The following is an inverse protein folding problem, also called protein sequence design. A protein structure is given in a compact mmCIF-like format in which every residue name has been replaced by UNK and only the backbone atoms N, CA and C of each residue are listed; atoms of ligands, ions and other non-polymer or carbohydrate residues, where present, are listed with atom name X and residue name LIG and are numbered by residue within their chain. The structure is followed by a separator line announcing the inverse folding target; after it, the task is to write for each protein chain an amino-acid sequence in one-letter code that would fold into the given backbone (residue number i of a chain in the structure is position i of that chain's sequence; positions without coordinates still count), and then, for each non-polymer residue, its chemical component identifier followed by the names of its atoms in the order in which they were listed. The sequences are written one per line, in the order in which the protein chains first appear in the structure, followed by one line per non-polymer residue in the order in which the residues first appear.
data_IF_261113947992
#
_entry.id   IF_261113947992
#
_cell.length_a   1.000
_cell.length_b   1.000
_cell.length_c   1.000
_cell.angle_alpha   90.00
_cell.angle_beta   90.00
_cell.angle_gamma   90.00
#
_symmetry.space_group_name_H-M   'P 1'
#
loop_
_entity.id
_entity.type
_entity.pdbx_description
1 polymer ?
#
# COMPACT_ATOMS: atom_id res chain seq x y z
N UNK A 1 12.53 36.40 8.05
CA UNK A 1 12.13 35.43 6.65
C UNK A 1 11.97 34.17 7.14
N UNK A 2 10.51 33.82 7.24
CA UNK A 2 10.64 32.56 7.57
C UNK A 2 10.89 31.13 6.48
N UNK A 3 11.48 29.82 6.72
CA UNK A 3 11.93 29.34 5.61
C UNK A 3 11.06 28.73 4.81
N UNK A 4 9.42 29.34 4.98
CA UNK A 4 8.73 28.49 4.00
C UNK A 4 8.40 30.63 3.41
N UNK A 5 8.71 31.51 3.70
CA UNK A 5 8.91 32.58 2.40
C UNK A 5 9.76 32.32 1.44
N UNK A 6 10.89 32.11 1.80
CA UNK A 6 12.13 31.66 1.32
C UNK A 6 11.57 30.84 -0.09
N UNK A 7 11.23 29.56 0.64
CA UNK A 7 10.46 28.58 -0.83
C UNK A 7 9.13 28.52 -1.35
N UNK A 8 8.62 29.35 -1.17
CA UNK A 8 7.16 29.40 -1.31
C UNK A 8 6.13 30.97 -1.79
N UNK A 9 7.28 32.05 -1.37
CA UNK A 9 6.99 33.37 -1.94
C UNK A 9 7.24 34.32 -2.51
N UNK A 10 7.66 33.61 -3.81
CA UNK A 10 8.46 33.87 -5.05
C UNK A 10 7.46 33.74 -6.12
N UNK A 11 7.92 34.41 -6.96
CA UNK A 11 6.77 34.00 -8.20
C UNK A 11 7.06 33.25 -8.77
N UNK A 12 6.73 32.03 -9.47
CA UNK A 12 6.51 31.14 -9.86
C UNK A 12 7.46 31.11 -11.07
N UNK A 13 8.25 29.64 -10.87
CA UNK A 13 9.63 29.55 -12.32
C UNK A 13 8.87 29.91 -13.89
N UNK A 14 9.18 31.01 -14.49
CA UNK A 14 9.13 31.18 -16.18
C UNK A 14 9.67 29.87 -16.91
N UNK A 15 9.17 30.08 -18.29
CA UNK A 15 9.73 28.89 -19.26
C UNK A 15 10.86 30.52 -20.21
N UNK A 16 11.62 29.77 -20.63
CA UNK A 16 13.14 30.57 -21.43
C UNK A 16 12.17 31.09 -22.26
N UNK A 17 12.00 32.60 -22.67
CA UNK A 17 11.44 33.16 -23.85
C UNK A 17 12.03 33.06 -24.92
N UNK A 18 13.32 32.58 -25.21
CA UNK A 18 13.58 31.86 -26.50
C UNK A 18 13.57 30.22 -26.67
N UNK A 19 12.67 29.09 -25.73
CA UNK A 19 12.79 27.78 -26.00
C UNK A 19 11.43 28.02 -26.65
N UNK A 20 11.55 27.46 -27.79
CA UNK A 20 10.25 26.43 -28.90
C UNK A 20 9.26 25.59 -27.74
N UNK A 21 7.75 25.76 -28.15
CA UNK A 21 6.67 25.58 -27.24
C UNK A 21 6.93 23.39 -27.08
N UNK A 22 7.88 23.04 -26.55
CA UNK A 22 7.98 21.58 -26.21
C UNK A 22 6.58 20.89 -26.39
N UNK A 23 6.34 19.92 -27.12
CA UNK A 23 5.10 19.24 -26.64
C UNK A 23 5.29 17.45 -26.33
N UNK A 24 4.34 17.11 -25.73
CA UNK A 24 4.61 15.53 -25.32
C UNK A 24 5.25 15.07 -24.06
N UNK A 25 6.15 14.65 -24.27
CA UNK A 25 6.99 13.88 -23.48
C UNK A 25 8.26 15.42 -22.61
N UNK A 26 8.87 15.89 -23.63
CA UNK A 26 9.75 17.52 -23.73
C UNK A 26 8.91 18.15 -22.75
N UNK A 27 7.35 18.58 -23.02
CA UNK A 27 7.00 19.34 -22.39
C UNK A 27 6.22 19.00 -21.02
N UNK A 28 6.30 17.57 -20.76
CA UNK A 28 6.26 16.87 -19.15
C UNK A 28 7.56 17.03 -18.43
N UNK A 29 8.13 16.45 -18.80
CA UNK A 29 9.82 16.94 -18.12
C UNK A 29 9.78 18.34 -17.82
N UNK A 30 9.50 19.10 -18.98
CA UNK A 30 9.53 20.56 -18.23
C UNK A 30 8.87 21.15 -17.64
N UNK A 31 7.40 20.60 -17.61
CA UNK A 31 6.52 21.05 -16.32
C UNK A 31 6.65 20.56 -14.67
N UNK A 32 7.35 19.15 -15.05
CA UNK A 32 8.31 18.55 -13.30
C UNK A 32 9.21 18.83 -13.33
N UNK A 33 9.96 19.56 -13.86
CA UNK A 33 11.60 19.87 -13.47
C UNK A 33 11.22 21.54 -13.25
N UNK A 34 10.07 22.35 -13.63
CA UNK A 34 9.72 24.20 -13.19
C UNK A 34 8.89 24.25 -12.12
N UNK A 35 7.88 23.20 -11.81
CA UNK A 35 6.98 23.16 -11.08
C UNK A 35 6.99 21.93 -9.77
N UNK A 36 8.33 21.40 -9.99
CA UNK A 36 8.27 20.44 -8.95
C UNK A 36 7.76 20.33 -7.67
N UNK A 37 8.09 21.62 -7.09
CA UNK A 37 7.98 22.21 -5.43
C UNK A 37 6.98 21.99 -5.32
N UNK A 38 5.46 22.73 -5.98
CA UNK A 38 4.26 23.04 -6.06
C UNK A 38 3.41 21.63 -6.17
N UNK A 39 3.98 20.90 -7.01
CA UNK A 39 3.49 19.75 -7.58
C UNK A 39 3.16 18.60 -6.30
N UNK A 40 4.64 18.71 -5.47
CA UNK A 40 4.89 17.64 -4.47
C UNK A 40 4.34 18.60 -3.23
N UNK A 41 4.16 19.37 -2.57
CA UNK A 41 3.41 20.12 -1.91
C UNK A 41 1.68 20.27 -1.84
N UNK A 42 1.62 20.47 -3.46
CA UNK A 42 0.16 19.92 -3.42
C UNK A 42 -0.37 18.26 -3.10
N UNK A 43 0.52 17.65 -3.55
CA UNK A 43 0.41 16.15 -3.63
C UNK A 43 0.46 15.97 -1.96
N UNK A 44 1.11 16.65 -1.01
CA UNK A 44 0.92 16.05 0.58
C UNK A 44 -0.07 16.62 0.98
N UNK A 45 -0.62 17.86 0.80
CA UNK A 45 -1.89 18.13 1.16
C UNK A 45 -2.95 17.71 0.38
N UNK A 46 -2.91 17.00 -0.54
CA UNK A 46 -3.75 15.69 -1.28
C UNK A 46 -3.74 14.66 -0.82
N UNK A 47 -2.86 14.24 0.08
CA UNK A 47 -2.48 13.07 0.52
C UNK A 47 -3.33 12.83 1.68
N UNK A 48 -2.95 13.81 2.61
CA UNK A 48 -3.85 14.61 3.91
C UNK A 48 -4.79 14.70 3.68
N UNK A 49 -5.91 14.92 2.67
CA UNK A 49 -6.94 15.06 2.51
C UNK A 49 -7.88 14.20 2.18
N UNK A 50 -7.49 13.25 1.66
CA UNK A 50 -7.79 11.83 0.64
C UNK A 50 -7.59 10.93 2.17
N UNK A 51 -6.48 10.68 3.17
CA UNK A 51 -6.27 9.82 4.15
C UNK A 51 -7.42 9.33 5.14
N UNK A 52 -8.58 10.44 5.49
CA UNK A 52 -9.52 9.95 6.02
C UNK A 52 -10.64 8.83 5.28
N UNK A 53 -10.24 9.52 3.78
CA UNK A 53 -11.44 8.66 3.10
C UNK A 53 -11.12 7.41 2.70
N UNK A 54 -9.87 7.07 2.56
CA UNK A 54 -9.01 5.89 2.17
C UNK A 54 -9.03 4.80 3.45
N UNK A 55 -8.63 5.48 4.89
CA UNK A 55 -9.13 4.65 6.08
C UNK A 55 -10.92 4.22 6.07
N UNK A 56 -11.77 5.37 6.28
CA UNK A 56 -12.95 5.12 6.47
C UNK A 56 -13.18 3.86 5.66
N UNK A 57 -13.01 4.40 4.39
CA UNK A 57 -13.87 3.41 2.98
C UNK A 57 -13.19 1.97 2.63
N UNK A 58 -11.91 2.31 3.39
CA UNK A 58 -11.12 0.64 3.59
C UNK A 58 -11.58 0.01 4.71
N UNK A 59 -11.70 0.33 6.00
CA UNK A 59 -12.71 -0.10 7.00
C UNK A 59 -14.01 -0.56 6.74
N UNK A 60 -14.88 -0.14 6.19
CA UNK A 60 -15.80 -0.20 5.88
C UNK A 60 -16.20 -1.62 4.78
N UNK A 61 -15.35 -1.94 3.85
CA UNK A 61 -15.02 -2.80 2.65
C UNK A 61 -14.88 -3.73 3.86
N UNK A 62 -13.15 -3.69 4.61
CA UNK A 62 -12.89 -5.00 5.56
C UNK A 62 -14.05 -5.30 6.06
N UNK A 63 -14.62 -4.72 6.67
CA UNK A 63 -15.79 -5.02 8.01
C UNK A 63 -16.93 -5.44 7.13
N UNK A 64 -16.83 -5.84 6.22
CA UNK A 64 -18.55 -5.78 5.30
C UNK A 64 -19.43 -5.65 5.52
N UNK A 65 -19.31 -4.00 6.27
CA UNK A 65 -20.02 -3.31 6.40
C UNK A 65 -20.65 -1.92 5.50
N UNK A 66 -21.58 -1.97 4.79
CA UNK A 66 -22.15 -1.45 3.11
C UNK A 66 -22.82 -0.14 4.15
N UNK A 67 -23.54 0.56 5.26
CA UNK A 67 -23.98 1.18 5.61
C UNK A 67 -22.41 2.23 6.29
N UNK A 68 -21.53 1.64 6.77
CA UNK A 68 -20.44 2.32 7.20
C UNK A 68 -19.97 2.29 5.71
N UNK A 69 -20.00 2.40 5.24
CA UNK A 69 -18.93 2.27 3.93
C UNK A 69 -19.56 3.60 2.91
N UNK A 70 -20.38 3.79 3.07
CA UNK A 70 -21.95 4.84 2.29
C UNK A 70 -21.43 6.06 3.33
N UNK A 71 -21.63 5.75 4.92
CA UNK A 71 -21.37 7.34 5.69
C UNK A 71 -19.91 7.54 5.31
N UNK A 72 -18.81 6.66 5.45
CA UNK A 72 -17.33 6.81 5.85
C UNK A 72 -17.37 7.87 4.46
N UNK A 73 -17.68 7.08 3.43
CA UNK A 73 -17.35 7.52 1.60
C UNK A 73 -17.98 9.18 1.72
N UNK A 74 -19.57 9.40 2.55
CA UNK A 74 -19.93 10.62 2.67
C UNK A 74 -19.29 11.82 3.37
N UNK A 75 -18.59 11.35 4.38
CA UNK A 75 -18.23 12.41 5.50
C UNK A 75 -16.63 12.62 4.81
N UNK A 76 -15.74 11.99 4.59
CA UNK A 76 -14.71 12.01 4.31
C UNK A 76 -14.41 12.07 3.01
N UNK A 77 -15.50 11.75 1.81
CA UNK A 77 -15.35 12.68 0.53
C UNK A 77 -15.33 14.11 0.73
N UNK A 78 -15.76 14.82 1.39
CA UNK A 78 -15.60 15.84 1.82
C UNK A 78 -14.64 16.49 1.58
N UNK A 79 -13.68 16.14 2.42
CA UNK A 79 -12.09 17.45 2.39
C UNK A 79 -11.07 16.11 0.63
N UNK A 80 -11.69 15.23 0.83
CA UNK A 80 -10.79 14.42 -0.45
C UNK A 80 -11.59 15.20 -1.60
N UNK A 81 -12.16 15.87 -1.47
CA UNK A 81 -13.18 16.94 -3.15
C UNK A 81 -11.76 17.64 -3.03
N UNK A 82 -11.77 18.74 -2.27
CA UNK A 82 -11.09 20.00 -2.08
C UNK A 82 -9.84 19.63 -1.88
N UNK A 83 -8.81 17.62 -1.93
CA UNK A 83 -8.03 17.76 -1.96
C UNK A 83 -7.25 17.03 -3.82
N UNK A 84 -8.06 16.70 -4.26
CA UNK A 84 -8.44 16.22 -5.53
C UNK A 84 -8.69 17.94 -6.61
N UNK A 85 -9.69 18.93 -6.26
CA UNK A 85 -9.56 19.93 -6.81
C UNK A 85 -8.07 20.61 -7.06
N UNK A 86 -7.43 20.75 -6.01
CA UNK A 86 -5.85 21.42 -5.55
C UNK A 86 -5.08 20.61 -6.53
N UNK A 87 -4.95 19.52 -6.37
CA UNK A 87 -4.05 18.75 -7.63
C UNK A 87 -4.33 19.18 -9.15
N UNK A 88 -5.85 19.17 -8.99
CA UNK A 88 -6.14 19.29 -10.75
C UNK A 88 -5.72 20.65 -10.67
N UNK A 89 -6.38 21.40 -10.14
CA UNK A 89 -6.35 23.20 -10.60
C UNK A 89 -4.33 23.19 -10.63
N UNK A 90 -3.47 22.91 -9.93
CA UNK A 90 -2.08 22.87 -9.65
C UNK A 90 -1.44 22.25 -11.08
N UNK A 91 -2.12 20.92 -11.48
CA UNK A 91 -1.58 20.64 -12.62
C UNK A 91 -1.91 21.27 -14.00
N UNK A 92 -3.20 22.12 -13.92
CA UNK A 92 -3.78 22.69 -15.00
C UNK A 92 -2.76 24.11 -15.58
N UNK A 93 -2.65 24.87 -14.11
CA UNK A 93 -2.01 26.28 -13.75
C UNK A 93 -0.99 25.81 -14.21
N UNK A 94 0.05 24.78 -13.85
CA UNK A 94 1.06 24.55 -15.02
C UNK A 94 1.18 24.20 -16.28
N UNK A 95 0.31 23.77 -16.69
CA UNK A 95 0.12 23.42 -18.18
C UNK A 95 -0.08 25.53 -18.85
N UNK A 96 -0.79 26.02 -18.32
CA UNK A 96 -1.22 27.33 -18.40
C UNK A 96 0.14 28.42 -18.37
N UNK A 97 1.03 27.99 -17.67
CA UNK A 97 2.54 29.00 -17.61
C UNK A 97 2.46 29.78 -15.91
N UNK A 98 0.92 29.45 -15.38
CA UNK A 98 0.93 30.60 -14.25
C UNK A 98 1.74 31.12 -12.97
N UNK A 99 2.20 32.07 -13.19
CA UNK A 99 3.29 32.34 -12.57
C UNK A 99 2.82 32.36 -10.67
N UNK A 100 1.71 33.02 -10.80
CA UNK A 100 0.89 33.34 -9.12
C UNK A 100 1.62 32.37 -7.99
N UNK A 101 2.00 32.63 -6.69
CA UNK A 101 2.62 32.08 -5.63
C UNK A 101 1.47 31.09 -5.25
N UNK A 102 1.95 29.45 -5.08
CA UNK A 102 1.22 28.57 -4.86
C UNK A 102 -0.17 28.47 -3.50
N UNK A 103 0.56 29.56 -2.92
CA UNK A 103 -0.17 29.34 -1.25
C UNK A 103 -1.47 30.04 -1.61
N UNK A 104 -1.02 31.09 -2.12
CA UNK A 104 -1.72 32.30 -2.67
C UNK A 104 -3.16 31.93 -3.64
N UNK A 105 -2.65 31.15 -4.47
CA UNK A 105 -3.33 30.63 -5.40
C UNK A 105 -4.23 29.34 -5.20
N UNK A 106 -3.80 28.43 -4.40
CA UNK A 106 -4.77 27.10 -3.83
C UNK A 106 -5.47 27.85 -3.01
N UNK A 107 -5.33 29.09 -2.09
CA UNK A 107 -6.33 29.88 -0.65
C UNK A 107 -7.08 30.19 -1.82
N UNK A 108 -7.02 30.61 -3.11
CA UNK A 108 -8.29 31.73 -3.70
C UNK A 108 -8.81 30.10 -4.58
N UNK A 109 -8.50 29.55 -5.20
CA UNK A 109 -9.00 27.78 -5.82
C UNK A 109 -10.04 27.69 -4.80
N UNK A 110 -9.84 26.83 -3.59
CA UNK A 110 -10.50 26.81 -2.62
C UNK A 110 -12.03 27.68 -2.48
N UNK A 111 -11.73 29.13 -2.23
CA UNK A 111 -12.41 30.05 -1.84
C UNK A 111 -13.55 30.26 -3.33
N UNK A 112 -12.80 29.97 -4.39
CA UNK A 112 -13.64 30.25 -5.36
C UNK A 112 -14.65 28.43 -5.72
N UNK A 113 -14.30 27.73 -5.38
CA UNK A 113 -14.61 26.19 -5.92
C UNK A 113 -15.52 25.35 -5.13
N UNK A 114 -15.18 25.59 -3.41
CA UNK A 114 -15.36 25.04 -2.43
C UNK A 114 -16.82 24.51 -2.57
N UNK A 115 -17.79 25.18 -2.57
CA UNK A 115 -19.16 25.01 -2.68
C UNK A 115 -19.55 23.40 -4.00
N UNK A 116 -18.61 23.72 -5.37
CA UNK A 116 -18.48 22.70 -6.28
C UNK A 116 -17.86 20.92 -5.69
N UNK A 117 -16.89 21.60 -4.69
CA UNK A 117 -15.89 20.59 -4.89
C UNK A 117 -15.88 19.15 -3.59
N UNK A 118 -16.36 20.10 -2.40
CA UNK A 118 -17.17 19.45 -1.73
C UNK A 118 -18.34 18.12 -1.97
N UNK A 119 -19.40 18.63 -2.59
CA UNK A 119 -20.34 17.46 -2.86
C UNK A 119 -19.86 16.89 -4.03
N UNK A 120 -18.63 17.12 -4.84
CA UNK A 120 -18.12 16.40 -6.24
C UNK A 120 -17.23 14.92 -5.27
N UNK A 121 -16.45 15.36 -4.36
CA UNK A 121 -15.45 14.61 -3.80
C UNK A 121 -16.58 13.51 -3.05
N UNK A 122 -17.33 14.23 -1.93
CA UNK A 122 -18.33 13.51 -1.11
C UNK A 122 -19.55 12.38 -2.35
N UNK A 123 -19.95 12.85 -3.24
CA UNK A 123 -20.40 11.58 -4.02
C UNK A 123 -19.21 10.67 -5.07
N UNK A 124 -18.61 10.88 -5.43
CA UNK A 124 -17.34 10.55 -5.88
C UNK A 124 -16.79 9.27 -4.83
N UNK A 125 -16.52 9.58 -3.92
CA UNK A 125 -15.92 8.68 -2.90
C UNK A 125 -17.25 7.56 -2.18
N UNK A 126 -18.13 8.35 -1.87
CA UNK A 126 -19.25 7.55 -1.67
C UNK A 126 -19.61 6.51 -3.24
N UNK A 127 -19.75 6.77 -3.93
CA UNK A 127 -19.80 5.70 -5.09
C UNK A 127 -19.09 5.00 -5.28
N UNK A 128 -17.71 5.55 -5.52
CA UNK A 128 -16.42 4.48 -5.33
C UNK A 128 -16.27 3.46 -4.28
N UNK A 129 -16.56 4.01 -2.67
CA UNK A 129 -16.62 2.87 -1.78
C UNK A 129 -17.66 2.33 -2.28
N UNK A 130 -18.73 2.33 -2.69
CA UNK A 130 -19.84 1.43 -2.69
C UNK A 130 -19.34 0.53 -3.48
N UNK A 131 -19.07 0.89 -4.81
CA UNK A 131 -18.74 -0.12 -5.89
C UNK A 131 -17.70 -0.92 -5.44
N UNK A 132 -16.84 -0.45 -4.73
CA UNK A 132 -15.31 -1.10 -4.00
C UNK A 132 -16.03 -2.21 -2.92
N UNK A 133 -17.05 -2.26 -2.31
CA UNK A 133 -17.76 -3.07 -1.47
C UNK A 133 -18.69 -4.06 -2.45
N UNK A 134 -19.33 -3.41 -3.24
CA UNK A 134 -20.10 -4.61 -3.92
C UNK A 134 -18.86 -5.64 -4.34
N UNK A 135 -17.55 -5.49 -4.90
CA UNK A 135 -16.78 -5.99 -5.47
C UNK A 135 -16.45 -6.85 -4.41
N UNK A 136 -15.92 -6.44 -3.16
CA UNK A 136 -15.12 -7.39 -2.04
C UNK A 136 -16.56 -8.21 -1.70
N UNK A 137 -17.62 -8.01 -1.42
CA UNK A 137 -18.98 -8.83 -0.97
C UNK A 137 -18.86 -10.01 -2.37
N UNK A 138 -18.70 -9.77 -3.36
CA UNK A 138 -18.86 -10.83 -4.89
C UNK A 138 -17.92 -11.73 -4.11
N UNK A 139 -16.44 -10.82 -3.87
CA UNK A 139 -15.04 -12.09 -3.81
C UNK A 139 -15.53 -13.04 -2.21
N UNK A 140 -15.88 -12.33 -1.28
CA UNK A 140 -16.38 -13.05 0.03
C UNK A 140 -17.26 -14.27 -0.41
N UNK A 141 -18.43 -13.95 -0.96
CA UNK A 141 -19.79 -14.69 -1.02
C UNK A 141 -19.16 -15.86 -2.04
N UNK A 142 -18.19 -15.71 -3.06
CA UNK A 142 -17.49 -16.26 -3.79
C UNK A 142 -16.80 -17.81 -3.53
N UNK A 143 -15.82 -17.07 -2.32
CA UNK A 143 -15.30 -18.13 -1.50
C UNK A 143 -15.57 -18.99 -0.53
N UNK A 144 -17.09 -18.39 -0.29
CA UNK A 144 -17.65 -19.07 0.62
C UNK A 144 -18.96 -20.35 -0.03
N UNK A 145 -19.20 -19.81 -1.21
CA UNK A 145 -19.97 -20.80 -1.92
C UNK A 145 -20.09 -21.11 -3.15
N UNK A 146 -18.92 -21.10 -3.73
CA UNK A 146 -18.08 -21.82 -4.80
C UNK A 146 -18.92 -21.61 -6.60
N UNK A 147 -20.15 -20.59 -6.72
CA UNK A 147 -20.64 -20.38 -7.44
C UNK A 147 -20.20 -18.71 -7.86
N UNK A 148 -19.71 -18.40 -9.57
CA UNK A 148 -19.38 -17.57 -10.01
C UNK A 148 -20.10 -16.77 -9.95
N UNK A 149 -20.07 -15.68 -9.73
CA UNK A 149 -20.45 -14.59 -10.25
C UNK A 149 -20.89 -14.28 -11.49
N UNK A 150 -21.88 -14.81 -12.62
CA UNK A 150 -21.49 -14.80 -13.86
C UNK A 150 -20.80 -13.56 -14.79
N UNK A 151 -19.96 -13.85 -15.00
CA UNK A 151 -18.78 -13.01 -15.95
C UNK A 151 -19.18 -11.52 -16.05
N UNK A 152 -21.02 -11.62 -16.75
CA UNK A 152 -21.67 -10.04 -17.47
C UNK A 152 -21.38 -9.13 -15.35
N UNK A 153 -22.11 -9.91 -14.60
CA UNK A 153 -21.90 -8.85 -13.54
C UNK A 153 -20.56 -8.43 -13.37
N UNK A 154 -19.19 -9.20 -13.76
CA UNK A 154 -18.11 -8.54 -13.50
C UNK A 154 -17.57 -7.59 -14.15
N UNK A 155 -17.88 -7.80 -15.45
CA UNK A 155 -17.83 -6.89 -16.49
C UNK A 155 -18.59 -5.85 -16.48
N UNK A 156 -20.12 -5.81 -15.67
CA UNK A 156 -20.79 -4.34 -15.59
C UNK A 156 -19.98 -3.64 -14.16
N UNK A 157 -19.64 -4.60 -13.28
CA UNK A 157 -19.03 -3.85 -12.05
C UNK A 157 -18.07 -2.60 -12.86
N UNK A 158 -17.05 -3.82 -13.40
CA UNK A 158 -15.56 -3.00 -14.02
C UNK A 158 -15.88 -1.96 -14.76
N UNK A 159 -17.20 -2.03 -15.67
CA UNK A 159 -17.60 -0.70 -16.36
C UNK A 159 -18.16 0.41 -15.94
N UNK A 160 -18.88 -0.43 -14.06
CA UNK A 160 -19.11 1.18 -13.49
C UNK A 160 -18.26 2.42 -13.13
N UNK A 161 -17.27 0.91 -12.83
CA UNK A 161 -15.86 1.70 -11.98
C UNK A 161 -15.21 2.70 -13.39
N UNK A 162 -14.99 2.39 -14.66
CA UNK A 162 -14.94 3.06 -15.77
C UNK A 162 -15.45 4.01 -16.04
N UNK A 163 -17.09 3.99 -15.73
CA UNK A 163 -17.70 5.47 -15.82
C UNK A 163 -17.81 6.31 -14.66
N UNK A 164 -17.31 5.93 -13.47
CA UNK A 164 -16.81 6.87 -12.47
C UNK A 164 -15.73 7.31 -12.29
N UNK A 165 -14.85 6.24 -13.22
CA UNK A 165 -13.21 7.53 -13.26
C UNK A 165 -13.38 8.25 -14.28
N UNK A 166 -14.24 7.91 -15.44
CA UNK A 166 -14.24 8.73 -16.43
C UNK A 166 -14.81 10.46 -16.16
N UNK A 167 -15.89 10.01 -15.63
CA UNK A 167 -16.94 10.83 -14.95
C UNK A 167 -16.10 11.75 -14.15
N UNK A 168 -15.62 11.30 -12.90
CA UNK A 168 -14.99 12.06 -11.66
C UNK A 168 -13.85 13.14 -12.41
N UNK A 169 -13.04 12.47 -13.44
CA UNK A 169 -12.23 13.14 -13.63
C UNK A 169 -11.96 14.21 -14.74
N UNK A 170 -13.17 14.35 -15.22
CA UNK A 170 -13.68 14.82 -16.15
C UNK A 170 -14.66 16.11 -15.50
N UNK A 171 -15.29 15.94 -14.84
CA UNK A 171 -15.88 17.09 -13.91
C UNK A 171 -14.97 17.26 -13.20
N UNK A 172 -14.09 17.18 -12.71
CA UNK A 172 -12.81 17.78 -11.72
C UNK A 172 -11.68 18.92 -12.67
N UNK A 173 -11.52 18.29 -14.29
CA UNK A 173 -10.67 18.53 -14.65
C UNK A 173 -11.32 19.94 -15.44
N UNK A 174 -12.82 20.12 -15.99
CA UNK A 174 -13.39 21.00 -16.07
C UNK A 174 -13.88 22.21 -14.83
N UNK A 175 -14.06 21.71 -13.70
CA UNK A 175 -14.28 22.84 -12.65
C UNK A 175 -13.05 23.33 -12.83
N UNK A 176 -11.68 22.93 -12.75
CA UNK A 176 -10.44 23.78 -12.55
C UNK A 176 -10.64 24.78 -13.45
N UNK A 177 -10.74 24.59 -15.09
CA UNK A 177 -10.92 25.30 -16.19
C UNK A 177 -12.48 26.28 -16.03
N UNK A 178 -12.92 25.83 -15.42
CA UNK A 178 -14.49 26.95 -15.05
C UNK A 178 -14.27 27.97 -14.66
N UNK A 179 -14.24 29.54 -15.30
CA UNK A 179 -14.53 30.90 -14.57
C UNK A 179 -15.12 31.07 -13.52
N UNK A 180 -14.02 31.77 -12.59
CA UNK A 180 -14.18 31.58 -11.14
C UNK A 180 -15.80 31.75 -10.87
N UNK A 181 -16.32 32.49 -11.62
CA UNK A 181 -18.23 33.10 -11.21
C UNK A 181 -18.83 31.83 -11.69
N UNK A 182 -18.43 31.34 -12.59
CA UNK A 182 -19.54 30.18 -12.66
C UNK A 182 -19.12 28.76 -12.31
N UNK A 183 -18.16 28.51 -11.36
CA UNK A 183 -18.30 27.39 -10.95
C UNK A 183 -19.13 26.83 -10.05
N UNK A 184 -19.51 25.62 -10.54
CA UNK A 184 -20.70 24.84 -9.94
C UNK A 184 -20.74 23.44 -10.42
N UNK A 185 -21.42 22.72 -9.69
CA UNK A 185 -21.58 21.44 -9.78
C UNK A 185 -21.81 20.80 -11.33
N UNK A 186 -23.52 21.38 -11.56
CA UNK A 186 -24.04 21.00 -12.75
C UNK A 186 -23.20 21.38 -14.00
N UNK A 187 -22.71 22.98 -13.81
CA UNK A 187 -22.05 23.32 -14.79
C UNK A 187 -20.53 22.71 -15.16
N UNK A 188 -20.15 21.87 -14.21
CA UNK A 188 -18.96 21.18 -14.70
C UNK A 188 -19.37 19.98 -15.06
N UNK A 189 -20.38 19.20 -14.84
CA UNK A 189 -21.45 18.01 -15.19
C UNK A 189 -21.37 18.31 -16.30
N UNK A 190 -22.14 19.59 -17.38
CA UNK A 190 -22.82 20.02 -18.49
C UNK A 190 -21.19 20.40 -19.46
N UNK A 191 -20.59 20.44 -18.65
CA UNK A 191 -18.87 20.90 -19.49
C UNK A 191 -18.42 19.17 -19.23
N UNK A 192 -18.31 18.29 -18.54
CA UNK A 192 -17.79 17.29 -18.71
C UNK A 192 -18.57 16.35 -19.86
N UNK A 193 -19.85 16.15 -20.02
CA UNK A 193 -20.39 15.46 -21.13
C UNK A 193 -20.19 16.00 -22.18
N UNK A 194 -20.13 18.09 -22.56
CA UNK A 194 -19.86 17.90 -23.64
C UNK A 194 -18.32 18.09 -23.94
N UNK A 195 -17.41 17.67 -23.13
CA UNK A 195 -16.20 17.41 -23.74
C UNK A 195 -15.78 16.08 -23.93
N UNK A 196 -16.29 15.46 -23.11
CA UNK A 196 -16.73 13.71 -23.81
C UNK A 196 -17.36 13.45 -24.96
N UNK A 197 -18.31 14.00 -25.36
CA UNK A 197 -19.12 14.36 -26.96
C UNK A 197 -17.87 15.01 -28.08
N UNK A 198 -17.38 15.71 -27.92
CA UNK A 198 -16.36 16.34 -28.42
C UNK A 198 -14.78 15.63 -28.92
N UNK A 199 -14.28 15.52 -27.32
CA UNK A 199 -13.19 15.21 -28.37
C UNK A 199 -13.41 13.45 -27.25
N UNK A 200 -14.21 12.04 -27.48
CA UNK A 200 -14.05 10.93 -26.79
C UNK A 200 -12.80 10.70 -26.80
N UNK A 201 -12.29 10.48 -27.34
CA UNK A 201 -11.03 9.52 -27.68
C UNK A 201 -10.04 10.17 -26.64
N UNK A 202 -9.75 11.47 -26.83
CA UNK A 202 -8.92 12.34 -24.98
C UNK A 202 -9.16 12.03 -23.47
N UNK A 203 -10.89 12.37 -23.52
CA UNK A 203 -11.71 11.94 -22.41
C UNK A 203 -11.14 10.80 -21.74
N UNK A 204 -11.34 9.22 -22.92
CA UNK A 204 -11.44 8.19 -21.98
C UNK A 204 -9.40 8.41 -21.97
N UNK A 205 -8.69 8.66 -23.08
CA UNK A 205 -7.51 8.44 -22.63
C UNK A 205 -6.92 9.14 -21.58
N UNK A 206 -7.11 10.27 -21.15
CA UNK A 206 -6.43 11.23 -19.77
C UNK A 206 -7.39 10.03 -18.31
N UNK A 207 -8.45 9.67 -18.58
CA UNK A 207 -9.07 8.87 -17.54
C UNK A 207 -8.41 7.86 -17.58
N UNK A 208 -7.89 6.92 -18.40
CA UNK A 208 -7.03 5.81 -18.31
C UNK A 208 -5.92 5.93 -17.67
N UNK A 209 -5.21 6.99 -18.03
CA UNK A 209 -4.00 7.48 -17.35
C UNK A 209 -4.06 7.28 -15.78
N UNK A 210 -5.08 8.15 -15.32
CA UNK A 210 -5.33 8.27 -13.86
C UNK A 210 -5.75 6.75 -13.57
N UNK A 211 -6.54 6.04 -13.83
CA UNK A 211 -7.46 5.05 -13.24
C UNK A 211 -6.25 3.85 -13.79
N UNK A 212 -4.66 4.03 -14.74
CA UNK A 212 -3.77 2.69 -14.61
C UNK A 212 -3.01 3.50 -13.60
N UNK A 213 -2.66 4.97 -13.07
CA UNK A 213 -1.60 5.09 -12.16
C UNK A 213 -2.57 5.00 -10.78
N UNK A 214 -3.59 4.66 -10.78
CA UNK A 214 -4.22 4.90 -8.94
C UNK A 214 -3.86 2.96 -9.03
N UNK A 215 -4.67 2.37 -10.28
CA UNK A 215 -4.58 0.93 -10.01
C UNK A 215 -2.72 0.10 -10.00
N UNK A 216 -2.03 1.06 -10.70
CA UNK A 216 -0.49 0.57 -10.25
C UNK A 216 -0.06 0.94 -8.61
N UNK A 217 -1.07 2.12 -7.95
CA UNK A 217 -1.18 2.14 -6.51
C UNK A 217 -1.64 1.30 -5.56
N UNK A 218 -2.39 0.79 -5.99
CA UNK A 218 -3.52 -0.25 -5.19
C UNK A 218 -2.29 -1.96 -5.69
N UNK A 219 -2.33 -1.86 -6.43
CA UNK A 219 -1.17 -2.96 -6.85
C UNK A 219 0.49 -3.30 -6.08
N UNK A 220 0.95 -1.94 -5.89
CA UNK A 220 2.13 -2.47 -5.10
C UNK A 220 1.69 -1.75 -3.20
N UNK A 221 0.30 -2.27 -3.31
CA UNK A 221 -0.11 -1.32 -1.23
C UNK A 221 0.59 -2.58 -0.58
N UNK A 222 1.58 -2.54 0.50
CA UNK A 222 1.37 -1.27 1.21
C UNK A 222 2.62 -0.29 0.97
N UNK A 223 3.47 -1.27 0.12
CA UNK A 223 4.69 -0.39 -0.17
C UNK A 223 4.75 0.83 -1.12
N UNK A 224 3.40 0.82 -1.91
CA UNK A 224 2.92 2.35 -2.41
C UNK A 224 2.53 3.19 -1.87
N UNK A 225 2.02 3.41 -0.55
CA UNK A 225 1.59 4.35 0.31
C UNK A 225 3.02 5.12 0.93
N UNK A 226 4.07 4.84 0.54
CA UNK A 226 5.33 5.77 0.82
C UNK A 226 5.18 6.48 -0.37
N UNK A 227 5.39 5.69 -1.20
CA UNK A 227 5.87 6.25 -2.95
C UNK A 227 4.79 7.34 -3.36
N UNK A 228 3.54 7.25 -2.97
CA UNK A 228 1.90 8.13 -3.15
C UNK A 228 2.52 9.60 -2.30
N UNK A 229 3.16 9.41 -1.60
CA UNK A 229 3.09 10.83 -0.83
C UNK A 229 4.35 11.59 -1.32
N UNK A 230 5.49 10.83 -1.81
CA UNK A 230 6.19 11.86 -3.16
C UNK A 230 5.65 11.68 -4.31
N UNK A 231 5.36 10.93 -5.31
CA UNK A 231 4.80 10.82 -6.60
C UNK A 231 3.54 10.18 -6.92
N UNK A 232 2.66 9.62 -5.94
CA UNK A 232 1.42 9.22 -6.19
C UNK A 232 0.59 9.95 -7.17
N UNK A 233 -0.35 11.38 -6.66
CA UNK A 233 -1.55 11.67 -7.37
C UNK A 233 -1.01 12.59 -8.69
N UNK A 234 0.29 13.57 -8.30
CA UNK A 234 0.45 14.59 -9.15
C UNK A 234 0.85 14.03 -10.66
N UNK A 235 1.47 12.61 -10.56
CA UNK A 235 1.96 12.37 -12.04
C UNK A 235 1.11 11.63 -12.69
N UNK A 236 0.43 10.94 -12.25
CA UNK A 236 -1.02 10.31 -13.16
C UNK A 236 -1.76 11.59 -13.62
N UNK A 237 -1.98 12.50 -12.81
CA UNK A 237 -2.77 13.98 -13.02
C UNK A 237 -1.96 14.38 -13.74
N UNK A 238 -1.13 14.98 -13.38
CA UNK A 238 -0.58 16.14 -14.80
C UNK A 238 -0.48 14.97 -16.84
N UNK A 239 -0.05 14.14 -16.14
CA UNK A 239 0.07 13.49 -17.76
C UNK A 239 -1.64 13.12 -18.29
N UNK A 240 -2.28 12.53 -17.14
CA UNK A 240 -3.97 13.06 -17.85
C UNK A 240 -4.00 14.64 -18.72
N UNK A 241 -4.19 15.79 -17.37
CA UNK A 241 -4.65 16.66 -17.65
C UNK A 241 -3.84 17.83 -18.90
N UNK A 242 -2.82 17.14 -19.30
CA UNK A 242 -2.16 17.15 -20.76
C UNK A 242 -2.61 16.75 -21.62
N UNK A 243 -3.67 15.58 -21.34
CA UNK A 243 -4.24 14.69 -22.63
C UNK A 243 -5.66 15.87 -22.68
N UNK A 244 -5.92 15.94 -21.37
CA UNK A 244 -7.03 17.09 -21.47
C UNK A 244 -7.10 18.47 -22.43
N UNK A 245 -5.69 18.89 -21.64
CA UNK A 245 -5.64 20.19 -21.85
C UNK A 245 -6.26 20.70 -23.36
N UNK A 246 -5.80 20.30 -24.72
CA UNK A 246 -6.00 20.71 -25.79
C UNK A 246 -7.98 21.01 -25.95
N UNK A 247 -8.18 20.14 -25.76
CA UNK A 247 -9.86 19.93 -25.58
C UNK A 247 -10.02 21.30 -24.26
N UNK A 248 -9.39 21.15 -23.17
CA UNK A 248 -10.12 22.33 -22.22
C UNK A 248 -9.62 23.83 -22.73
N UNK A 249 -8.62 23.84 -23.06
CA UNK A 249 -7.91 25.15 -23.86
C UNK A 249 -8.99 25.43 -24.92
N UNK A 250 -9.77 24.76 -26.22
CA UNK A 250 -10.66 25.29 -26.86
C UNK A 250 -12.42 25.09 -26.70
N UNK A 251 -12.55 24.78 -25.26
CA UNK A 251 -13.87 24.57 -24.88
C UNK A 251 -13.70 26.44 -23.97
N UNK A 252 -12.96 26.51 -23.47
CA UNK A 252 -12.78 27.85 -22.09
C UNK A 252 -11.84 28.76 -22.34
N UNK A 253 -11.14 28.63 -23.58
CA UNK A 253 -10.38 29.96 -23.85
C UNK A 253 -8.74 30.12 -23.57
N UNK A 254 -8.59 28.96 -22.64
CA UNK A 254 -7.41 28.56 -21.81
C UNK A 254 -6.09 29.89 -22.52
N UNK A 255 -6.02 31.14 -22.23
CA UNK A 255 -4.86 31.82 -22.02
C UNK A 255 -3.51 30.56 -21.54
N UNK A 256 -2.08 30.58 -22.27
CA UNK A 256 -1.11 29.87 -22.06
C UNK A 256 -0.12 31.04 -21.79
N UNK A 257 0.43 31.60 -20.62
CA UNK A 257 0.94 32.75 -20.25
C UNK A 257 2.26 32.62 -21.05
N UNK A 258 2.78 33.80 -22.34
CA UNK A 258 3.98 33.66 -22.66
C UNK A 258 4.99 33.97 -21.49
N UNK A 259 6.26 33.40 -21.66
CA UNK A 259 6.95 34.18 -20.59
C UNK A 259 7.51 35.28 -20.92
N UNK A 260 7.32 36.41 -19.94
CA UNK A 260 8.27 37.70 -19.39
C UNK A 260 9.66 37.58 -20.29
N UNK A 261 9.91 38.05 -21.96
CA UNK A 261 11.60 37.95 -22.14
C UNK A 261 12.51 38.80 -21.28
N UNK A 262 12.96 37.56 -20.17
CA UNK A 262 14.58 38.34 -19.03
C UNK A 262 14.89 38.95 -19.71
N UNK A 263 15.85 39.46 -18.81
CA UNK A 263 16.86 40.52 -19.48
C UNK A 263 17.59 40.12 -20.51
N UNK A 264 18.04 40.62 -21.68
CA UNK A 264 19.02 39.79 -22.75
C UNK A 264 20.42 39.50 -22.31
N UNK A 265 20.95 38.42 -22.14
CA UNK A 265 22.14 38.07 -21.26
C UNK A 265 23.00 38.86 -21.59
N UNK A 266 23.39 39.46 -20.26
CA UNK A 266 24.53 40.72 -20.46
C UNK A 266 25.80 40.29 -21.20
N UNK A 267 25.99 41.13 -22.63
CA UNK A 267 26.76 40.38 -23.59
C UNK A 267 28.40 40.81 -22.50
N UNK A 268 28.39 41.22 -21.57
CA UNK A 268 29.72 41.56 -21.02
C UNK A 268 30.38 40.21 -19.84
N UNK A 269 29.18 39.06 -19.79
CA UNK A 269 29.73 38.18 -18.99
C UNK A 269 30.78 36.97 -19.25
N UNK A 270 31.94 36.62 -18.36
CA UNK A 270 32.88 35.64 -19.36
C UNK A 270 32.11 33.94 -19.78
N UNK A 271 32.38 33.16 -20.62
CA UNK A 271 32.36 31.75 -20.80
C UNK A 271 32.27 31.66 -19.17
N UNK A 272 33.32 31.20 -18.40
CA UNK A 272 33.29 30.54 -17.44
C UNK A 272 32.27 31.15 -16.08
N UNK A 273 31.92 32.90 -16.04
CA UNK A 273 30.78 32.94 -15.65
C UNK A 273 29.35 32.99 -15.79
N UNK A 274 29.02 33.16 -17.29
CA UNK A 274 28.35 32.14 -17.53
C UNK A 274 27.39 30.84 -17.43
N UNK A 275 28.77 30.00 -17.11
CA UNK A 275 28.74 28.55 -16.70
C UNK A 275 28.43 28.42 -15.94
N UNK A 276 29.59 29.09 -14.46
CA UNK A 276 28.94 29.27 -13.21
C UNK A 276 27.33 29.75 -12.56
N UNK A 277 26.82 30.85 -13.71
CA UNK A 277 25.69 31.18 -13.23
C UNK A 277 24.49 30.35 -13.81
N UNK A 278 24.92 29.45 -14.67
CA UNK A 278 24.27 28.68 -15.44
C UNK A 278 24.12 27.22 -14.79
N UNK A 279 24.72 27.15 -13.47
CA UNK A 279 25.06 25.85 -12.78
C UNK A 279 24.38 26.07 -11.51
N UNK A 280 24.52 27.82 -11.11
CA UNK A 280 23.87 28.16 -9.62
C UNK A 280 22.51 28.53 -10.43
N UNK A 281 21.98 28.97 -11.32
CA UNK A 281 20.63 28.94 -11.73
C UNK A 281 20.14 27.24 -11.33
N UNK A 282 20.20 26.41 -12.36
CA UNK A 282 20.42 25.19 -11.96
C UNK A 282 20.15 24.54 -10.95
N UNK A 283 20.93 24.90 -10.03
CA UNK A 283 21.23 23.42 -8.61
C UNK A 283 20.02 24.88 -7.58
N UNK A 284 19.98 26.35 -8.07
CA UNK A 284 19.14 27.17 -7.10
C UNK A 284 17.12 26.68 -7.73
N UNK A 285 17.26 25.92 -8.94
CA UNK A 285 16.07 25.59 -9.33
C UNK A 285 15.86 24.13 -9.65
N UNK A 286 17.00 23.35 -9.23
CA UNK A 286 16.51 21.52 -9.45
C UNK A 286 17.03 20.80 -8.50
N UNK A 287 17.35 21.26 -7.43
CA UNK A 287 18.36 20.88 -6.25
C UNK A 287 16.92 20.06 -5.63
N UNK A 288 15.44 20.44 -5.20
CA UNK A 288 14.32 19.30 -5.31
C UNK A 288 14.25 17.82 -5.51
N UNK A 289 14.51 18.23 -7.07
CA UNK A 289 14.36 16.67 -8.36
C UNK A 289 16.09 15.80 -7.64
N UNK A 290 16.99 16.99 -7.32
CA UNK A 290 17.88 16.05 -6.81
C UNK A 290 17.48 15.30 -5.46
N UNK A 291 16.83 16.03 -4.27
CA UNK A 291 16.65 15.66 -3.15
C UNK A 291 15.41 14.36 -3.18
N UNK A 292 14.41 14.30 -4.34
CA UNK A 292 13.88 13.24 -4.85
C UNK A 292 14.24 12.18 -5.30
N UNK A 293 15.50 11.72 -6.16
CA UNK A 293 16.39 10.66 -6.69
C UNK A 293 17.11 10.70 -5.48
N UNK A 294 17.94 11.41 -4.81
CA UNK A 294 18.40 10.32 -3.12
C UNK A 294 17.71 9.39 -2.87
N UNK A 295 16.11 10.23 -2.40
CA UNK A 295 15.11 9.10 -1.71
C UNK A 295 15.26 8.32 -2.54
N UNK A 296 14.73 8.38 -3.63
CA UNK A 296 14.34 7.39 -4.26
C UNK A 296 15.49 6.17 -4.27
N UNK A 297 16.88 6.33 -4.17
CA UNK A 297 17.89 5.76 -4.39
C UNK A 297 17.83 5.01 -2.96
N UNK A 298 17.38 5.67 -2.15
CA UNK A 298 17.58 5.40 -0.87
C UNK A 298 17.11 4.36 -0.46
N UNK A 299 15.67 4.49 -0.90
CA UNK A 299 14.55 3.24 -0.70
C UNK A 299 14.73 2.15 -1.46
N UNK A 300 15.14 1.72 -2.78
CA UNK A 300 15.21 1.40 -3.30
C UNK A 300 16.50 0.56 -2.62
N UNK A 301 17.34 0.93 -1.60
CA UNK A 301 18.38 0.20 -1.65
C UNK A 301 17.67 0.03 0.12
N UNK A 302 17.03 0.13 0.45
CA UNK A 302 16.01 -0.23 1.42
C UNK A 302 15.04 -1.12 1.67
N UNK A 303 14.55 -1.39 0.39
CA UNK A 303 14.07 -2.71 0.66
C UNK A 303 14.49 -3.72 -0.62
N UNK A 304 15.54 -3.19 -1.33
CA UNK A 304 16.72 -4.29 -1.44
C UNK A 304 17.66 -4.87 -0.45
N UNK A 305 17.73 -4.26 0.81
CA UNK A 305 17.89 -4.38 2.07
C UNK A 305 17.02 -5.66 2.73
N UNK A 306 15.90 -5.05 2.81
CA UNK A 306 14.76 -5.60 3.17
C UNK A 306 14.30 -6.75 2.90
N UNK A 307 14.54 -6.98 1.31
CA UNK A 307 14.46 -8.37 0.71
C UNK A 307 15.60 -9.14 0.63
N UNK A 308 16.67 -8.58 0.87
CA UNK A 308 18.07 -9.65 1.12
C UNK A 308 18.76 -10.17 2.63
N UNK A 309 17.26 -9.34 3.62
CA UNK A 309 17.50 -9.70 5.42
C UNK A 309 16.51 -10.66 5.67
N UNK A 310 15.57 -11.31 4.93
CA UNK A 310 15.04 -12.42 5.01
C UNK A 310 15.76 -13.72 5.37
N UNK A 311 15.90 -13.79 6.86
CA UNK A 311 16.49 -15.07 7.27
C UNK A 311 15.93 -16.28 6.82
N UNK A 312 16.53 -17.21 6.05
CA UNK A 312 15.95 -18.26 5.22
C UNK A 312 16.24 -19.67 6.33
N UNK A 313 15.67 -19.91 7.76
CA UNK A 313 15.55 -20.46 8.27
C UNK A 313 16.06 -22.30 7.69
N UNK A 314 17.43 -22.55 8.80
CA UNK A 314 17.67 -23.64 8.02
C UNK A 314 16.80 -25.12 8.35
N UNK A 315 15.68 -24.89 9.58
CA UNK A 315 14.81 -26.02 9.49
C UNK A 315 13.09 -24.99 10.10
N UNK A 316 12.48 -25.71 10.38
CA UNK A 316 11.04 -24.79 10.44
C UNK A 316 10.36 -26.12 11.59
N UNK A 317 10.10 -25.67 12.97
CA UNK A 317 9.25 -26.82 13.86
C UNK A 317 8.55 -26.20 14.03
N UNK A 318 7.06 -26.99 14.45
CA UNK A 318 5.45 -26.24 14.87
C UNK A 318 5.24 -26.58 16.37
N UNK A 319 4.71 -25.82 16.81
CA UNK A 319 4.16 -25.95 18.74
C UNK A 319 2.75 -25.38 17.99
N UNK A 320 1.94 -26.89 18.57
CA UNK A 320 0.10 -26.38 18.43
C UNK A 320 -0.27 -26.55 19.81
N UNK A 321 -0.52 -25.58 20.22
CA UNK A 321 -1.42 -25.80 21.57
C UNK A 321 -2.80 -24.68 21.90
N UNK A 322 -3.30 -25.01 22.41
CA UNK A 322 -4.27 -24.20 22.88
C UNK A 322 -4.31 -23.33 23.78
N UNK A 323 -3.28 -22.53 24.45
CA UNK A 323 -2.63 -21.62 24.97
C UNK A 323 -1.93 -21.20 24.36
N UNK A 324 -1.55 -19.45 24.50
CA UNK A 324 -0.53 -18.73 23.83
C UNK A 324 0.70 -19.29 24.89
N UNK A 325 1.58 -19.95 23.97
CA UNK A 325 3.20 -19.86 24.25
C UNK A 325 3.74 -18.48 24.25
N UNK A 326 4.41 -17.83 25.43
CA UNK A 326 5.04 -16.97 25.37
C UNK A 326 6.47 -17.12 24.29
N UNK A 327 6.86 -15.69 24.32
CA UNK A 327 8.05 -15.48 23.03
C UNK A 327 9.30 -16.14 24.00
N UNK A 328 9.42 -15.44 25.24
CA UNK A 328 10.40 -16.24 25.90
C UNK A 328 10.94 -17.76 25.88
N UNK A 329 9.74 -18.35 25.85
CA UNK A 329 9.77 -19.99 26.04
C UNK A 329 10.30 -20.36 24.51
N UNK A 330 9.57 -19.95 23.82
CA UNK A 330 9.21 -19.92 22.52
C UNK A 330 11.18 -20.02 22.06
N UNK A 331 12.20 -18.93 22.47
CA UNK A 331 12.90 -18.38 22.04
C UNK A 331 14.01 -19.55 22.41
N UNK A 332 13.84 -20.07 23.51
CA UNK A 332 14.54 -21.07 24.54
C UNK A 332 14.30 -22.22 23.95
N UNK A 333 13.18 -22.98 23.43
CA UNK A 333 13.30 -23.98 22.92
C UNK A 333 13.71 -24.06 21.34
N UNK A 334 13.74 -22.93 20.61
CA UNK A 334 14.23 -22.36 19.23
C UNK A 334 15.78 -23.12 19.62
N UNK A 335 16.69 -22.17 20.83
CA UNK A 335 17.83 -22.03 20.91
C UNK A 335 18.39 -23.64 21.31
N UNK A 336 17.65 -24.36 22.03
CA UNK A 336 17.69 -25.85 21.95
C UNK A 336 17.57 -26.64 20.88
N UNK A 337 16.72 -26.45 20.02
CA UNK A 337 17.06 -26.77 18.49
C UNK A 337 18.06 -26.57 17.80
N UNK A 338 18.42 -25.09 17.95
CA UNK A 338 19.67 -24.93 17.00
C UNK A 338 20.96 -25.20 17.42
N UNK A 339 20.76 -26.17 18.56
CA UNK A 339 22.50 -26.54 18.99
C UNK A 339 22.51 -27.63 18.69
N UNK A 340 21.39 -28.13 18.32
CA UNK A 340 21.63 -29.87 17.31
C UNK A 340 21.54 -29.77 15.84
N UNK A 341 21.11 -28.14 15.30
CA UNK A 341 20.70 -28.43 13.82
C UNK A 341 22.34 -28.11 13.21
N UNK A 342 22.34 -28.17 11.90
CA UNK A 342 23.41 -28.39 11.13
C UNK A 342 22.63 -26.53 10.19
N UNK A 343 23.63 -25.97 10.02
CA UNK A 343 23.86 -24.98 8.67
C UNK A 343 23.67 -25.71 7.16
N UNK A 344 22.35 -25.41 7.31
CA UNK A 344 21.96 -26.17 5.50
C UNK A 344 22.12 -25.32 4.80
N UNK A 345 21.98 -23.75 4.82
CA UNK A 345 21.72 -22.52 3.56
C UNK A 345 23.79 -22.11 3.49
N UNK A 346 24.37 -22.65 4.38
CA UNK A 346 25.95 -22.28 4.66
C UNK A 346 26.03 -21.01 4.89
N UNK A 347 25.37 -20.18 5.69
CA UNK A 347 25.11 -18.73 6.09
C UNK A 347 26.47 -18.49 7.00
N UNK A 348 26.47 -19.59 7.85
CA UNK A 348 27.57 -19.76 9.36
C UNK A 348 26.74 -19.34 10.34
N UNK A 349 25.14 -19.15 10.35
CA UNK A 349 24.68 -19.83 11.57
C UNK A 349 23.11 -20.52 11.17
N UNK A 350 23.38 -21.34 12.41
CA UNK A 350 22.56 -22.57 12.37
C UNK A 350 21.15 -21.45 12.93
N UNK A 351 19.45 -21.55 12.04
CA UNK A 351 18.52 -21.21 12.43
C UNK A 351 17.70 -21.71 12.94
N UNK A 352 16.77 -21.98 13.40
CA UNK A 352 15.60 -22.84 13.67
C UNK A 352 14.11 -21.85 13.79
N UNK A 353 13.60 -21.69 12.70
CA UNK A 353 12.26 -20.98 12.87
C UNK A 353 10.95 -21.78 13.43
N UNK A 354 10.72 -21.08 15.07
CA UNK A 354 9.92 -22.01 15.84
C UNK A 354 8.16 -21.17 15.65
N UNK A 355 7.19 -22.48 14.77
CA UNK A 355 6.19 -21.73 14.26
C UNK A 355 4.90 -22.00 15.29
N UNK A 356 4.70 -21.38 16.39
CA UNK A 356 3.73 -21.82 16.67
C UNK A 356 2.18 -21.57 16.88
N UNK A 357 1.40 -22.28 16.70
CA UNK A 357 0.02 -22.36 16.39
C UNK A 357 -0.84 -22.19 17.75
N UNK A 358 -1.67 -20.93 17.96
CA UNK A 358 -2.76 -21.69 18.91
C UNK A 358 -4.09 -21.71 18.73
N UNK A 359 -4.56 -23.18 18.88
CA UNK A 359 -5.23 -23.91 18.07
C UNK A 359 -5.54 -25.35 19.40
N UNK A 360 -7.08 -25.38 19.44
CA UNK A 360 -7.94 -26.69 19.71
C UNK A 360 -9.03 -27.57 19.30
N UNK A 361 -9.46 -28.22 19.19
CA UNK A 361 -10.24 -29.19 19.04
C UNK A 361 -11.43 -28.63 19.95
N UNK A 362 -11.33 -28.60 20.96
CA UNK A 362 -12.16 -28.08 22.08
C UNK A 362 -11.83 -26.16 21.86
N UNK A 363 -13.11 -26.34 21.59
CA UNK A 363 -13.78 -24.42 21.48
C UNK A 363 -13.89 -23.94 22.30
N UNK A 364 -13.71 -24.89 24.13
CA UNK A 364 -14.10 -23.97 24.96
C UNK A 364 -12.76 -23.65 25.85
N UNK A 365 -11.94 -24.00 24.92
CA UNK A 365 -10.22 -24.07 26.20
C UNK A 365 -9.12 -23.13 24.92
N UNK A 366 -10.02 -22.05 23.60
CA UNK A 366 -8.71 -21.17 22.98
C UNK A 366 -10.12 -20.08 23.15
N UNK A 367 -9.80 -18.53 23.20
CA UNK A 367 -10.09 -17.39 22.27
C UNK A 367 -10.42 -17.79 21.14
N UNK A 368 -11.54 -17.41 20.30
CA UNK A 368 -11.83 -17.70 19.20
C UNK A 368 -11.16 -16.81 17.58
N UNK A 369 -10.65 -15.56 17.92
CA UNK A 369 -9.85 -14.92 17.83
C UNK A 369 -8.64 -15.23 17.02
N UNK A 370 -7.62 -15.80 18.49
CA UNK A 370 -6.33 -16.55 18.18
C UNK A 370 -6.79 -17.89 17.78
N UNK A 371 -7.34 -18.59 18.13
CA UNK A 371 -7.81 -19.72 17.31
C UNK A 371 -8.13 -19.56 15.83
N UNK A 372 -8.79 -18.79 15.14
CA UNK A 372 -8.84 -18.22 13.92
C UNK A 372 -7.88 -18.09 13.40
N UNK A 373 -6.93 -17.31 13.71
CA UNK A 373 -5.67 -16.88 13.24
C UNK A 373 -4.33 -18.16 13.36
N UNK A 374 -4.89 -18.70 14.28
CA UNK A 374 -3.58 -19.75 14.52
C UNK A 374 -3.89 -20.99 13.45
N UNK A 375 -5.29 -21.27 13.43
CA UNK A 375 -5.88 -21.98 12.21
C UNK A 375 -5.98 -21.71 10.79
N UNK A 376 -5.40 -20.62 10.85
CA UNK A 376 -5.13 -19.97 9.10
C UNK A 376 -3.84 -19.89 8.78
N UNK A 377 -2.61 -19.95 9.39
CA UNK A 377 -1.33 -20.07 9.53
C UNK A 377 -0.52 -21.15 9.68
N UNK A 378 -1.41 -22.02 9.68
CA UNK A 378 -0.92 -23.75 10.48
C UNK A 378 -1.65 -24.71 9.11
N UNK A 379 -2.52 -23.70 8.44
CA UNK A 379 -3.52 -24.24 7.36
C UNK A 379 -2.17 -24.21 5.74
N UNK A 380 -1.60 -22.84 5.99
CA UNK A 380 -0.81 -22.26 5.18
C UNK A 380 0.77 -23.17 5.43
N UNK A 381 1.09 -23.60 6.29
CA UNK A 381 2.18 -24.21 6.73
C UNK A 381 2.14 -25.50 6.23
N UNK A 382 1.18 -25.99 6.58
CA UNK A 382 0.45 -27.47 6.48
C UNK A 382 0.37 -27.92 4.75
N UNK A 383 0.46 -26.87 3.89
CA UNK A 383 -0.33 -27.10 2.69
C UNK A 383 1.25 -26.67 1.75
N UNK A 384 2.12 -26.09 2.43
CA UNK A 384 3.08 -25.76 2.28
C UNK A 384 4.57 -27.24 2.15
N UNK A 385 4.24 -27.65 3.14
CA UNK A 385 4.82 -28.19 4.04
C UNK A 385 5.93 -27.79 5.15
N UNK A 386 6.00 -26.80 5.40
CA UNK A 386 6.93 -25.60 5.86
C UNK A 386 7.43 -26.20 6.95
N UNK A 387 6.90 -26.73 8.31
CA UNK A 387 7.22 -27.41 8.96
C UNK A 387 7.75 -29.17 9.20
N UNK A 388 9.03 -29.58 9.43
CA UNK A 388 8.88 -31.04 9.27
C UNK A 388 8.71 -31.69 10.51
N UNK A 389 8.91 -30.79 11.79
CA UNK A 389 9.15 -31.63 13.15
C UNK A 389 7.44 -30.39 13.33
N UNK A 390 6.51 -31.75 14.39
CA UNK A 390 5.22 -31.18 14.65
C UNK A 390 5.24 -31.43 16.26
N UNK A 391 5.14 -30.13 16.94
CA UNK A 391 4.57 -30.74 18.90
C UNK A 391 3.10 -30.39 19.07
N UNK A 392 2.43 -31.58 18.91
CA UNK A 392 0.72 -31.71 19.03
C UNK A 392 0.53 -31.72 21.08
N UNK A 393 -0.11 -30.54 21.18
CA UNK A 393 -1.39 -30.77 22.41
C UNK A 393 -2.29 -31.76 22.13
N UNK A 394 -3.09 -32.01 21.38
CA UNK A 394 -3.75 -32.82 21.66
C UNK A 394 -4.00 -33.48 19.84
N UNK A 395 -3.45 -34.87 19.55
CA UNK A 395 -2.91 -35.23 18.05
C UNK A 395 -4.40 -35.84 17.54
N UNK A 396 -5.75 -36.16 18.00
CA UNK A 396 -6.56 -36.86 17.66
C UNK A 396 -7.48 -35.71 17.30
N UNK A 397 -7.45 -34.78 18.10
CA UNK A 397 -8.27 -33.79 18.03
C UNK A 397 -7.69 -32.86 16.10
N UNK A 398 -6.56 -32.47 16.29
CA UNK A 398 -5.44 -32.32 15.06
C UNK A 398 -6.02 -33.32 13.77
N UNK A 399 -5.84 -34.65 13.96
CA UNK A 399 -5.83 -35.07 12.36
C UNK A 399 -7.78 -35.62 12.64
N UNK A 400 -8.70 -35.14 13.58
CA UNK A 400 -9.60 -35.12 13.11
C UNK A 400 -10.06 -33.95 12.39
N UNK A 401 -8.97 -32.78 12.45
CA UNK A 401 -9.29 -31.28 12.02
C UNK A 401 -8.72 -31.50 10.56
N UNK A 402 -7.66 -31.83 10.49
CA UNK A 402 -6.58 -31.35 9.24
C UNK A 402 -6.48 -32.81 8.40
N UNK A 403 -6.36 -34.25 8.90
CA UNK A 403 -6.21 -35.00 8.08
C UNK A 403 -4.48 -35.97 7.87
N UNK A 404 -3.77 -34.16 8.40
CA UNK A 404 -2.57 -34.54 8.57
C UNK A 404 -1.24 -35.88 8.77
N UNK A 405 -1.95 -36.42 9.70
CA UNK A 405 -1.20 -36.94 10.16
C UNK A 405 -1.49 -38.61 9.66
N UNK A 406 -2.97 -39.02 8.90
CA UNK A 406 -3.12 -40.08 8.38
C UNK A 406 -2.57 -40.27 6.88
N UNK A 407 -2.56 -38.65 6.23
CA UNK A 407 -2.09 -38.75 5.17
C UNK A 407 -0.59 -39.18 5.04
N UNK A 408 0.14 -38.48 6.02
CA UNK A 408 1.57 -38.64 5.75
C UNK A 408 2.07 -40.33 6.37
N UNK A 409 1.04 -41.04 7.09
CA UNK A 409 1.76 -42.22 7.92
C UNK A 409 0.64 -42.83 8.01
N UNK A 410 -0.69 -43.22 7.32
CA UNK A 410 -2.04 -44.09 7.08
C UNK A 410 -2.22 -44.05 8.65
N UNK A 411 -3.37 -45.20 7.74
CA UNK A 411 -4.61 -45.34 9.08
C UNK A 411 -3.42 -45.84 10.49
N UNK A 412 -2.45 -46.36 10.69
CA UNK A 412 -1.32 -46.77 11.90
C UNK A 412 -0.84 -45.09 12.66
N UNK A 413 -1.03 -44.10 12.38
CA UNK A 413 -0.41 -42.93 12.56
C UNK A 413 -0.13 -42.63 14.06
N UNK A 414 -1.19 -43.52 15.05
CA UNK A 414 -0.58 -42.59 16.08
C UNK A 414 -0.21 -43.75 17.14
N UNK A 415 0.86 -44.58 16.02
CA UNK A 415 1.80 -45.83 16.67
C UNK A 415 2.94 -45.00 15.97
N UNK A 416 3.12 -44.11 15.90
CA UNK A 416 4.32 -43.42 15.12
C UNK A 416 4.34 -41.99 16.06
N UNK A 417 3.34 -41.65 17.11
CA UNK A 417 3.38 -40.80 17.99
C UNK A 417 4.57 -40.84 18.58
N UNK A 418 5.28 -39.68 19.05
CA UNK A 418 6.71 -39.98 19.76
C UNK A 418 6.34 -39.21 21.17
N UNK A 419 6.56 -39.86 22.31
CA UNK A 419 6.09 -39.06 23.71
C UNK A 419 7.26 -37.71 23.61
N UNK A 420 7.12 -36.57 23.82
CA UNK A 420 8.18 -35.71 24.56
C UNK A 420 8.92 -36.14 25.69
N UNK A 421 8.54 -36.88 26.63
CA UNK A 421 8.94 -37.13 27.76
C UNK A 421 10.14 -38.18 27.15
N UNK A 422 9.70 -38.88 25.77
CA UNK A 422 10.98 -40.24 25.32
C UNK A 422 12.33 -39.65 24.47
N UNK A 423 12.30 -38.40 24.24
CA UNK A 423 13.79 -37.60 23.83
C UNK A 423 14.20 -36.78 24.91
N UNK A 424 14.98 -37.36 25.18
CA UNK A 424 15.75 -36.70 26.09
C UNK A 424 16.59 -35.92 25.96
N UNK A 425 17.16 -35.13 24.91
CA UNK A 425 17.53 -33.90 24.50
C UNK A 425 16.54 -32.50 24.98
N UNK A 426 14.85 -33.15 24.45
CA UNK A 426 13.60 -32.07 24.82
C UNK A 426 13.46 -32.16 26.50
N UNK A 427 13.30 -33.76 26.91
CA UNK A 427 12.71 -33.93 27.91
C UNK A 427 13.76 -33.07 29.04
N UNK A 428 15.01 -32.95 29.02
CA UNK A 428 16.02 -32.60 30.26
C UNK A 428 16.07 -31.06 29.42
N UNK A 429 15.32 -30.60 28.49
CA UNK A 429 16.00 -28.82 28.24
C UNK A 429 15.01 -27.89 29.24
N UNK A 430 15.89 -26.52 29.94
CA UNK A 430 15.49 -25.76 30.61
C UNK A 430 14.44 -24.77 29.81
N UNK A 431 13.59 -24.99 29.40
CA UNK A 431 12.48 -24.41 28.96
C UNK A 431 11.78 -23.03 29.30
N UNK A 432 11.99 -23.25 30.74
CA UNK A 432 11.42 -22.11 31.54
C UNK A 432 9.98 -22.35 32.26
N UNK A 433 9.62 -21.31 33.48
CA UNK A 433 8.23 -21.10 33.47
C UNK A 433 7.49 -19.84 33.09
N UNK A 434 6.18 -19.73 32.96
CA UNK A 434 5.79 -18.43 32.71
C UNK A 434 4.65 -18.19 33.88
N UNK A 435 3.91 -17.15 33.51
CA UNK A 435 2.80 -16.61 34.76
C UNK A 435 1.59 -17.18 33.95
N UNK A 436 0.58 -17.96 34.46
CA UNK A 436 -0.90 -17.73 33.55
C UNK A 436 -2.19 -16.70 34.71
N UNK A 437 -1.86 -16.22 35.78
CA UNK A 437 -2.72 -15.08 36.43
C UNK A 437 -1.65 -13.72 36.38
N UNK A 438 -2.34 -13.18 36.33
CA UNK A 438 -1.88 -11.31 35.79
C UNK A 438 -1.50 -11.14 36.80
N UNK A 439 -1.56 -11.68 38.24
CA UNK A 439 -1.15 -11.24 39.45
C UNK A 439 0.09 -11.90 39.69
N UNK A 440 0.71 -12.67 38.87
CA UNK A 440 2.04 -13.65 38.48
C UNK A 440 1.86 -14.78 40.19
N UNK A 441 0.83 -15.16 40.56
CA UNK A 441 0.21 -16.09 41.84
C UNK A 441 0.39 -17.70 41.13
N UNK A 442 0.21 -17.89 40.16
CA UNK A 442 0.01 -19.17 39.38
C UNK A 442 1.13 -19.21 38.09
N UNK A 443 2.14 -20.37 37.99
CA UNK A 443 3.13 -19.87 37.33
C UNK A 443 3.07 -21.59 36.47
N UNK A 444 2.94 -22.07 35.55
CA UNK A 444 3.14 -22.78 34.79
C UNK A 444 4.46 -23.15 34.11
N UNK A 445 5.08 -24.30 34.50
CA UNK A 445 6.47 -24.91 33.66
C UNK A 445 6.23 -25.02 32.61
N UNK A 446 6.91 -24.29 31.14
CA UNK A 446 6.67 -25.33 29.69
C UNK A 446 7.00 -26.60 30.16
N UNK A 447 7.91 -27.28 30.71
CA UNK A 447 8.66 -28.52 30.60
C UNK A 447 7.06 -29.29 30.96
N UNK A 448 6.67 -28.90 32.04
CA UNK A 448 5.21 -29.54 32.15
C UNK A 448 4.34 -29.93 31.26
N UNK A 449 4.01 -28.93 30.73
CA UNK A 449 2.86 -28.52 29.65
C UNK A 449 3.39 -29.39 28.57
N UNK A 450 4.76 -29.27 27.88
CA UNK A 450 5.25 -30.06 26.86
C UNK A 450 5.28 -31.62 27.56
N UNK A 451 5.70 -31.94 28.91
CA UNK A 451 5.40 -33.51 28.85
C UNK A 451 4.27 -34.14 28.60
N UNK A 452 2.96 -33.48 28.59
CA UNK A 452 1.86 -34.11 28.18
C UNK A 452 1.32 -34.16 26.21
N UNK A 453 2.90 -33.38 25.98
CA UNK A 453 2.09 -33.41 24.19
C UNK A 453 3.26 -34.59 23.36
N UNK A 454 3.12 -34.36 21.95
CA UNK A 454 3.56 -35.68 21.31
C UNK A 454 3.83 -34.95 20.28
N UNK A 455 4.69 -35.72 19.49
CA UNK A 455 5.54 -35.28 18.35
C UNK A 455 5.69 -36.08 17.54
N UNK A 456 5.05 -35.45 16.04
CA UNK A 456 5.09 -36.09 14.99
C UNK A 456 6.00 -35.54 14.03
N UNK A 457 6.71 -36.30 13.21
CA UNK A 457 7.43 -36.40 12.68
C UNK A 457 7.07 -36.35 10.75
N UNK A 458 6.52 -35.56 10.26
CA UNK A 458 6.12 -35.36 8.73
C UNK A 458 7.05 -35.00 7.94
N UNK A 459 7.90 -34.26 7.89
CA UNK A 459 9.10 -34.35 7.06
C UNK A 459 10.38 -33.76 7.57
N UNK A 460 10.74 -35.29 8.33
CA UNK A 460 12.09 -35.72 8.79
C UNK A 460 13.54 -35.65 7.22
N UNK A 461 13.06 -35.12 6.37
CA UNK A 461 14.29 -35.47 5.57
C UNK A 461 15.02 -34.68 5.33
N UNK A 462 15.06 -33.41 6.84
CA UNK A 462 15.96 -32.26 7.03
C UNK A 462 17.18 -32.51 7.85
N UNK A 463 16.97 -33.55 8.40
CA UNK A 463 17.69 -34.12 9.21
C UNK A 463 17.88 -33.51 11.01
N UNK A 464 17.36 -32.68 10.94
CA UNK A 464 17.23 -32.48 12.47
C UNK A 464 16.50 -33.32 13.46
N UNK A 465 16.05 -34.50 12.90
CA UNK A 465 15.22 -35.16 13.72
C UNK A 465 16.43 -36.02 14.20
N UNK A 466 16.87 -36.53 13.55
CA UNK A 466 18.31 -37.40 13.43
C UNK A 466 19.14 -37.25 14.63
N UNK A 467 19.27 -35.54 14.04
CA UNK A 467 20.26 -35.16 15.39
C UNK A 467 20.31 -35.03 16.66
N UNK A 468 18.43 -34.41 16.66
CA UNK A 468 18.03 -34.49 18.17
C UNK A 468 17.73 -35.79 18.73
N UNK A 469 17.49 -37.31 18.07
CA UNK A 469 17.36 -38.40 18.83
C UNK A 469 18.64 -39.61 18.81
N UNK A 470 20.09 -38.59 18.15
CA UNK A 470 20.81 -39.21 18.49
C UNK A 470 21.28 -40.46 17.14
N UNK A 471 20.56 -40.51 15.95
CA UNK A 471 20.59 -41.71 15.17
C UNK A 471 21.57 -40.53 14.09
N UNK A 472 22.68 -40.84 14.61
CA UNK A 472 23.71 -40.29 13.30
C UNK A 472 24.12 -41.55 12.69
N UNK A 473 23.56 -41.35 11.53
CA UNK A 473 24.26 -42.46 10.18
C UNK A 473 25.80 -42.48 10.20
#
# INVERSE_FOLDING_TARGET
MSWFDSLYGRPGRGVDPHEPEKKGLARFAQMVGRDFGQLIATNFLTCLLILPAALGVSLGVILLNFPLTLLAGLLTGLPAGIGLLLMADCCLRSLCNDPSPWLDRASRTIRSRWKAALPLGSLTVTLLGGLSFVWAFLFAVLDQGGQYPGGAVLVFLGFDMLVLAVGGSLVLAVLTALPAGQASLGGALRGAGHMLLLSPGRSLAGSGVILAGVAVLILFFPVSTFWAILFGFWLPVLAAMQIFFPALRRLYALEVEAPEAGPEPDASLTEKQKRAARRANWWHYHWGLVVAGVVLAASVVYVIHGLNTTIDPDYSVAVVTADTLPDASAQRLQTVLESYGQDRNRDGVVVVELNVYTWSADASLTDMNSQMAGATRMNTDLANGASGIWILADPAGFEAAYGALSEAWGEDWESRLISWTDVPALAQADLGSYNTSADGSTSQSVQELFSRYKIAVLHGEDGLWDAITGQDS
#
